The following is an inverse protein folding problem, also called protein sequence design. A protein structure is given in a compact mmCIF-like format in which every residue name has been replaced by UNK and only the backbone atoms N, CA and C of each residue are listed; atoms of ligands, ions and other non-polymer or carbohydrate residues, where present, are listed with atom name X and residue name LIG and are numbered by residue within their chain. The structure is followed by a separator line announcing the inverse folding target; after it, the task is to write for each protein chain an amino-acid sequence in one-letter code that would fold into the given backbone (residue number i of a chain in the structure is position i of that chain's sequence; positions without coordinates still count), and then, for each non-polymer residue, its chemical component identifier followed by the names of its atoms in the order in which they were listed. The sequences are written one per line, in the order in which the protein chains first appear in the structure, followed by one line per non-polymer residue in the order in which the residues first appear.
data_IF_579585168851
#
_entry.id   IF_579585168851
#
_cell.length_a   1.000
_cell.length_b   1.000
_cell.length_c   1.000
_cell.angle_alpha   90.00
_cell.angle_beta   90.00
_cell.angle_gamma   90.00
#
_symmetry.space_group_name_H-M   'P 1'
#
loop_
_entity.id
_entity.type
_entity.pdbx_description
1 polymer ?
#
# COMPACT_ATOMS: atom_id res chain seq x y z
N UNK A 1 -20.39 -27.74 -64.45
CA UNK A 1 -18.75 -27.71 -64.00
C UNK A 1 -18.15 -26.67 -63.03
N UNK A 2 -18.66 -26.65 -61.81
CA UNK A 2 -17.90 -27.15 -60.45
C UNK A 2 -16.63 -25.78 -60.40
N UNK A 3 -17.43 -24.87 -59.53
CA UNK A 3 -16.68 -23.91 -58.53
C UNK A 3 -16.09 -24.74 -57.78
N UNK A 4 -14.85 -24.32 -57.65
CA UNK A 4 -14.49 -24.81 -56.54
C UNK A 4 -14.68 -23.92 -54.77
N UNK A 5 -15.26 -24.43 -53.93
CA UNK A 5 -16.09 -23.87 -52.39
C UNK A 5 -14.37 -24.54 -52.25
N UNK A 6 -13.33 -23.66 -51.84
CA UNK A 6 -12.15 -23.35 -51.44
C UNK A 6 -12.78 -23.60 -49.31
N UNK A 7 -12.71 -24.14 -48.46
CA UNK A 7 -13.38 -23.95 -46.96
C UNK A 7 -12.25 -23.64 -46.64
N UNK A 8 -12.75 -21.92 -46.10
CA UNK A 8 -12.21 -21.51 -45.13
C UNK A 8 -12.95 -21.79 -43.68
N UNK A 9 -12.53 -22.36 -42.98
CA UNK A 9 -12.38 -23.04 -41.95
C UNK A 9 -11.76 -21.55 -41.17
N UNK A 10 -12.91 -20.62 -40.71
CA UNK A 10 -12.59 -19.87 -39.90
C UNK A 10 -12.56 -20.22 -38.60
N UNK A 11 -10.79 -20.11 -38.40
CA UNK A 11 -10.25 -20.04 -36.92
C UNK A 11 -10.65 -18.83 -36.13
N UNK A 12 -12.42 -19.50 -35.84
CA UNK A 12 -12.70 -18.70 -34.10
C UNK A 12 -11.32 -18.30 -33.28
N UNK A 13 -10.96 -17.04 -33.34
CA UNK A 13 -9.98 -17.16 -32.07
C UNK A 13 -11.14 -17.23 -31.17
N UNK A 14 -10.61 -18.16 -29.86
CA UNK A 14 -11.01 -18.52 -29.18
C UNK A 14 -11.25 -17.15 -28.32
N UNK A 15 -11.85 -17.49 -26.93
CA UNK A 15 -11.94 -15.95 -26.19
C UNK A 15 -10.22 -16.00 -25.86
N UNK A 16 -10.09 -14.59 -26.33
CA UNK A 16 -8.93 -13.60 -25.82
C UNK A 16 -8.68 -13.94 -24.46
N UNK A 17 -7.75 -14.76 -23.45
CA UNK A 17 -7.73 -14.78 -22.37
C UNK A 17 -6.85 -13.00 -22.11
N UNK A 18 -6.84 -12.63 -21.27
CA UNK A 18 -6.22 -11.02 -20.59
C UNK A 18 -4.97 -11.71 -20.55
N UNK A 19 -3.78 -12.03 -21.15
CA UNK A 19 -2.60 -12.31 -20.71
C UNK A 19 -1.62 -11.71 -20.14
N UNK A 20 -2.33 -10.24 -19.55
CA UNK A 20 -2.09 -9.16 -18.79
C UNK A 20 -1.44 -10.17 -17.25
N UNK A 21 -0.39 -10.32 -17.78
CA UNK A 21 0.53 -10.89 -16.42
C UNK A 21 -0.04 -9.62 -15.16
N UNK A 22 -0.13 -10.47 -14.25
CA UNK A 22 -0.76 -9.92 -13.07
C UNK A 22 0.22 -9.17 -12.19
N UNK A 23 0.26 -7.96 -12.16
CA UNK A 23 1.11 -6.88 -11.50
C UNK A 23 0.81 -6.72 -9.89
N UNK A 24 1.77 -6.83 -9.02
CA UNK A 24 2.02 -6.15 -7.82
C UNK A 24 1.22 -5.03 -7.21
N UNK A 25 2.10 -4.26 -8.29
CA UNK A 25 1.52 -2.96 -7.59
C UNK A 25 -0.08 -2.66 -8.03
N UNK A 26 0.44 -2.74 -9.08
CA UNK A 26 -1.47 -3.35 -9.65
C UNK A 26 -2.79 -3.35 -8.29
N UNK A 27 -2.24 -4.96 -7.66
CA UNK A 27 -2.68 -5.54 -6.58
C UNK A 27 -3.02 -4.94 -5.68
N UNK A 28 -1.46 -4.14 -5.05
CA UNK A 28 -1.52 -3.28 -4.29
C UNK A 28 -2.40 -2.08 -4.27
N UNK A 29 -2.35 -1.29 -4.92
CA UNK A 29 -2.85 -0.34 -5.00
C UNK A 29 -5.08 -0.60 -5.55
N UNK A 30 -5.09 -1.67 -5.85
CA UNK A 30 -6.95 -1.89 -5.61
C UNK A 30 -7.14 -2.30 -4.43
N UNK A 31 -6.31 -2.93 -3.45
CA UNK A 31 -6.52 -3.58 -1.66
C UNK A 31 -5.63 -2.79 -0.88
N UNK A 32 -5.08 -2.08 -1.06
CA UNK A 32 -4.62 -1.23 -0.12
C UNK A 32 -5.65 -0.16 0.52
N UNK A 33 -6.90 -0.12 0.36
CA UNK A 33 -7.84 0.46 1.46
C UNK A 33 -8.22 -0.78 2.08
N UNK A 34 -8.05 -1.90 2.33
CA UNK A 34 -8.57 -3.37 2.65
C UNK A 34 -7.39 -4.15 3.34
N UNK A 35 -6.24 -3.25 3.47
CA UNK A 35 -5.08 -3.14 4.58
C UNK A 35 -5.39 -4.13 5.64
N UNK A 36 -6.37 -3.04 6.63
CA UNK A 36 -7.07 -4.31 7.99
C UNK A 36 -7.50 -5.31 7.80
N UNK A 37 -8.01 -5.85 6.43
CA UNK A 37 -8.37 -7.49 6.30
C UNK A 37 -6.72 -8.41 5.75
N UNK A 38 -6.25 -7.98 5.86
CA UNK A 38 -4.94 -8.50 5.30
C UNK A 38 -5.09 -10.06 6.00
N UNK A 39 -5.37 -10.35 7.13
CA UNK A 39 -5.59 -11.72 7.57
C UNK A 39 -6.64 -12.90 6.80
N UNK A 40 -7.94 -12.27 6.50
CA UNK A 40 -9.09 -12.45 5.62
C UNK A 40 -8.76 -12.43 4.37
N UNK A 41 -7.83 -11.83 3.75
CA UNK A 41 -7.63 -11.41 2.19
C UNK A 41 -6.36 -12.89 2.49
N UNK A 42 -5.27 -12.95 2.80
CA UNK A 42 -4.19 -14.40 3.46
C UNK A 42 -5.49 -15.72 3.38
N UNK A 43 -6.26 -15.56 4.36
CA UNK A 43 -6.97 -16.51 4.25
C UNK A 43 -7.65 -17.41 3.04
N UNK A 44 -8.25 -16.04 2.56
CA UNK A 44 -8.85 -16.63 0.74
C UNK A 44 -7.89 -16.92 0.16
N UNK A 45 -6.92 -16.00 0.00
CA UNK A 45 -5.63 -17.04 -1.24
C UNK A 45 -5.08 -17.85 -0.56
N UNK A 46 -5.51 -18.71 0.66
CA UNK A 46 -4.60 -19.81 0.94
C UNK A 46 -3.29 -19.95 1.37
N UNK A 47 -2.78 -18.13 1.71
CA UNK A 47 -1.39 -18.24 2.11
C UNK A 47 -0.95 -18.59 3.91
N UNK A 48 -0.37 -18.28 4.31
CA UNK A 48 0.34 -18.84 5.72
C UNK A 48 0.72 -17.17 6.29
N UNK A 49 -0.75 -16.97 7.24
CA UNK A 49 -0.68 -15.68 7.83
C UNK A 49 -0.24 -15.86 9.65
N UNK A 50 0.04 -16.86 10.17
CA UNK A 50 -0.09 -17.17 11.14
C UNK A 50 1.27 -16.17 12.49
N UNK A 51 2.23 -16.44 11.34
CA UNK A 51 3.56 -15.34 11.52
C UNK A 51 3.13 -13.54 11.61
N UNK A 52 2.15 -13.40 10.90
CA UNK A 52 2.30 -12.56 11.16
C UNK A 52 1.12 -11.15 12.26
N UNK A 53 1.84 -9.92 12.61
CA UNK A 53 0.86 -9.82 14.05
C UNK A 53 -0.37 -8.94 13.54
N UNK A 54 -0.97 -8.73 14.10
CA UNK A 54 -2.41 -7.74 13.75
C UNK A 54 -2.02 -6.58 15.08
N UNK A 55 -0.94 -6.17 14.74
CA UNK A 55 -0.69 -4.66 15.82
C UNK A 55 -0.77 -3.47 15.19
N UNK A 56 -1.54 -2.51 15.59
CA UNK A 56 -2.16 -1.24 14.93
C UNK A 56 -0.20 -0.95 14.40
N UNK A 57 -1.27 -0.47 12.79
CA UNK A 57 0.14 0.21 12.06
C UNK A 57 0.97 -0.61 11.39
N UNK A 58 0.62 -1.96 11.23
CA UNK A 58 1.32 -3.25 10.41
C UNK A 58 0.44 -3.41 9.56
N UNK A 59 -1.10 -2.95 8.93
CA UNK A 59 -1.43 -3.88 8.15
C UNK A 59 -1.34 -3.43 6.66
N UNK A 60 -0.75 -2.76 6.64
CA UNK A 60 -0.10 -2.58 5.33
C UNK A 60 0.56 -3.12 4.56
N UNK A 61 1.64 -3.26 5.83
CA UNK A 61 3.06 -4.54 5.50
C UNK A 61 2.57 -5.76 5.85
N UNK A 62 1.89 -6.14 6.33
CA UNK A 62 1.50 -7.37 6.18
C UNK A 62 0.28 -7.35 5.54
N UNK A 63 -0.71 -6.76 4.70
CA UNK A 63 -0.98 -7.07 3.64
C UNK A 63 -0.47 -7.26 2.29
N UNK A 64 1.22 -6.59 2.23
CA UNK A 64 2.15 -6.58 1.19
C UNK A 64 3.24 -7.77 1.59
N UNK A 65 3.05 -8.38 2.88
CA UNK A 65 3.82 -9.88 2.74
C UNK A 65 2.33 -10.72 2.09
N UNK A 66 1.61 -11.11 2.42
CA UNK A 66 0.12 -11.65 2.04
C UNK A 66 0.30 -11.66 0.62
N UNK A 67 0.42 -10.65 -0.29
CA UNK A 67 0.34 -10.71 -1.69
C UNK A 67 1.67 -11.16 -1.89
N UNK A 68 2.87 -11.20 -1.34
CA UNK A 68 4.23 -11.23 -1.99
C UNK A 68 3.95 -12.88 -1.64
N UNK A 69 3.56 -13.36 -0.83
CA UNK A 69 3.38 -14.91 -0.03
C UNK A 69 2.91 -15.50 -1.37
N UNK A 70 1.44 -14.72 -1.96
CA UNK A 70 0.56 -15.12 -2.99
C UNK A 70 1.52 -15.80 -4.23
N UNK A 71 1.88 -14.62 -4.58
CA UNK A 71 2.82 -14.02 -5.93
C UNK A 71 4.49 -14.92 -5.77
N UNK A 72 4.70 -15.94 -4.64
CA UNK A 72 5.93 -16.31 -4.52
C UNK A 72 5.42 -17.35 -4.65
N UNK A 73 4.05 -18.24 -3.80
CA UNK A 73 3.47 -19.38 -3.81
C UNK A 73 3.21 -19.49 -5.64
N UNK A 74 2.99 -19.00 -6.36
CA UNK A 74 2.89 -19.15 -7.77
C UNK A 74 1.39 -20.01 -8.24
N UNK A 75 0.52 -19.73 -7.28
CA UNK A 75 -0.85 -20.60 -7.54
C UNK A 75 -1.84 -19.70 -7.62
N UNK A 76 -2.62 -19.94 -8.84
CA UNK A 76 -3.91 -19.02 -9.23
C UNK A 76 -3.57 -18.37 -9.15
N UNK A 77 -2.38 -17.52 -9.29
CA UNK A 77 -1.99 -15.90 -9.20
C UNK A 77 -2.55 -15.26 -10.98
N UNK A 78 -3.70 -14.86 -10.47
CA UNK A 78 -4.44 -14.19 -11.75
C UNK A 78 -5.83 -13.47 -11.15
N UNK A 79 -6.16 -12.08 -12.43
CA UNK A 79 -7.60 -11.69 -11.73
C UNK A 79 -8.34 -12.24 -11.38
N UNK A 80 -9.28 -13.27 -11.55
CA UNK A 80 -10.40 -14.43 -11.65
C UNK A 80 -10.28 -15.00 -9.74
N UNK A 81 -8.88 -15.11 -9.16
CA UNK A 81 -8.83 -15.39 -7.79
C UNK A 81 -9.05 -13.92 -6.91
N UNK A 82 -8.94 -12.71 -8.01
CA UNK A 82 -9.16 -11.69 -6.70
C UNK A 82 -10.52 -11.23 -7.19
N UNK A 83 -10.75 -11.54 -8.09
CA UNK A 83 -13.07 -11.25 -8.21
C UNK A 83 -13.65 -12.16 -7.38
N UNK A 84 -13.54 -13.52 -7.15
CA UNK A 84 -13.59 -14.30 -6.63
C UNK A 84 -13.26 -14.18 -4.55
N UNK A 85 -12.28 -13.43 -4.52
CA UNK A 85 -11.68 -13.41 -3.36
C UNK A 85 -12.62 -12.39 -2.57
N UNK A 86 -13.04 -11.16 -3.71
CA UNK A 86 -14.23 -10.04 -3.11
C UNK A 86 -15.08 -10.40 -3.43
N UNK A 87 -15.95 -11.58 -3.96
CA UNK A 87 -17.10 -12.41 -4.04
C UNK A 87 -17.62 -12.90 -3.22
N UNK A 88 -16.30 -13.72 -2.30
CA UNK A 88 -16.47 -14.69 -0.82
C UNK A 88 -16.84 -13.95 0.55
N UNK A 89 -16.04 -12.16 0.42
CA UNK A 89 -16.08 -11.69 1.32
C UNK A 89 -16.45 -10.07 0.81
N UNK A 90 -17.47 -10.32 0.59
CA UNK A 90 -18.34 -8.40 -0.21
C UNK A 90 -18.68 -7.36 0.83
N UNK A 91 -18.10 -7.79 2.11
CA UNK A 91 -18.57 -6.86 3.94
C UNK A 91 -17.13 -5.76 3.41
N UNK A 92 -16.13 -6.78 3.52
CA UNK A 92 -15.19 -6.51 4.01
C UNK A 92 -14.49 -5.69 2.42
N UNK A 93 -14.36 -6.70 1.40
CA UNK A 93 -13.73 -6.11 -0.28
C UNK A 93 -14.26 -5.59 -1.20
N UNK A 94 -15.87 -5.26 -0.90
CA UNK A 94 -16.72 -4.51 -1.89
C UNK A 94 -16.54 -3.34 -2.29
N UNK A 95 -15.08 -2.74 -2.05
CA UNK A 95 -14.83 -1.40 -2.62
C UNK A 95 -13.41 -2.61 -3.24
N UNK A 96 -12.66 -2.81 -2.89
CA UNK A 96 -11.71 -3.78 -3.97
C UNK A 96 -12.28 -4.12 -5.18
N UNK A 97 -13.68 -5.12 -5.06
CA UNK A 97 -14.10 -5.87 -6.34
C UNK A 97 -14.93 -4.47 -7.04
N UNK A 98 -15.01 -3.53 -6.45
CA UNK A 98 -15.73 -2.03 -7.42
C UNK A 98 -14.52 -1.68 -8.24
N UNK A 99 -13.07 -1.66 -7.39
CA UNK A 99 -11.98 -1.24 -8.24
C UNK A 99 -11.20 -2.47 -9.22
N UNK A 100 -11.39 -3.48 -9.30
CA UNK A 100 -11.11 -4.61 -10.44
C UNK A 100 -12.39 -4.64 -10.89
N UNK A 101 -13.50 -4.52 -11.26
CA UNK A 101 -14.42 -3.90 -11.92
C UNK A 101 -14.37 -2.81 -13.48
N UNK A 102 -13.56 -1.65 -12.77
CA UNK A 102 -13.71 -0.83 -13.19
C UNK A 102 -11.99 -0.92 -14.50
N UNK A 103 -11.10 -1.76 -13.96
CA UNK A 103 -9.92 -1.94 -14.55
C UNK A 103 -10.27 -3.04 -15.69
N UNK A 104 -11.59 -3.70 -15.38
CA UNK A 104 -11.78 -4.80 -16.58
C UNK A 104 -12.76 -3.91 -17.75
N UNK A 105 -13.61 -3.10 -17.22
CA UNK A 105 -14.09 -2.36 -17.87
C UNK A 105 -13.00 -1.44 -18.76
N UNK A 106 -12.11 -0.95 -17.69
CA UNK A 106 -11.22 -0.39 -19.04
C UNK A 106 -10.23 -0.82 -20.02
N UNK A 107 -9.89 -2.33 -19.69
CA UNK A 107 -9.51 -2.97 -21.06
C UNK A 107 -10.44 -3.48 -21.80
N UNK A 108 -11.86 -2.87 -21.87
CA UNK A 108 -12.78 -3.06 -22.53
C UNK A 108 -13.00 -2.15 -23.89
N UNK A 109 -11.92 -0.46 -23.19
CA UNK A 109 -12.70 0.47 -23.31
C UNK A 109 -11.46 1.22 -24.09
N UNK A 110 -10.53 0.44 -24.59
CA UNK A 110 -9.63 0.92 -25.55
C UNK A 110 -10.90 0.73 -27.11
N UNK A 111 -11.96 0.03 -27.40
CA UNK A 111 -12.77 -0.28 -28.30
C UNK A 111 -13.91 0.75 -28.18
N UNK A 112 -14.50 1.31 -27.30
CA UNK A 112 -15.74 1.46 -27.09
C UNK A 112 -15.94 3.55 -26.87
N UNK A 113 -15.70 3.82 -27.38
CA UNK A 113 -16.01 5.49 -27.50
C UNK A 113 -17.35 5.33 -28.78
N UNK A 114 -18.27 5.61 -27.68
CA UNK A 114 -20.02 6.38 -27.90
C UNK A 114 -21.02 5.55 -27.28
N UNK A 115 -21.77 5.80 -26.77
CA UNK A 115 -23.37 5.52 -25.98
C UNK A 115 -22.86 5.28 -24.93
N UNK A 116 -23.68 5.17 -23.53
CA UNK A 116 -24.86 6.51 -23.91
C UNK A 116 -25.11 6.45 -21.84
N UNK A 117 -25.91 7.51 -22.04
CA UNK A 117 -26.55 8.35 -20.73
C UNK A 117 -27.69 7.29 -20.49
N UNK A 118 -27.64 7.41 -18.52
CA UNK A 118 -28.85 7.44 -17.62
C UNK A 118 -28.70 6.49 -16.61
N UNK A 119 -29.22 7.22 -15.42
CA UNK A 119 -30.66 6.90 -14.32
C UNK A 119 -30.17 5.75 -13.47
N UNK A 120 -30.14 6.37 -11.73
CA UNK A 120 -31.20 6.58 -10.87
C UNK A 120 -31.58 5.21 -10.25
N UNK A 121 -31.01 5.05 -9.11
CA UNK A 121 -32.12 5.09 -7.61
C UNK A 121 -32.22 3.59 -6.98
N UNK A 122 -32.06 3.29 -5.17
CA UNK A 122 -33.15 3.29 -4.26
C UNK A 122 -32.90 2.11 -4.10
N UNK A 123 -32.83 1.90 -2.49
CA UNK A 123 -33.70 1.58 -1.46
C UNK A 123 -32.95 0.95 -0.26
N UNK A 124 -32.68 1.43 1.13
CA UNK A 124 -33.50 1.43 1.98
C UNK A 124 -33.12 0.37 3.48
N UNK A 125 -32.92 0.48 4.18
CA UNK A 125 -33.16 -0.28 5.70
C UNK A 125 -33.66 -1.41 5.58
N UNK A 126 -33.25 -2.25 7.10
CA UNK A 126 -33.06 -2.63 8.52
C UNK A 126 -32.55 -2.47 9.18
N UNK A 127 -32.00 -2.13 10.70
CA UNK A 127 -33.02 -2.50 11.89
C UNK A 127 -32.65 -2.99 12.61
N UNK A 128 -31.57 -2.45 13.45
CA UNK A 128 -30.86 -2.97 14.64
C UNK A 128 -32.02 -3.98 16.10
N UNK A 129 -31.66 -4.84 16.41
CA UNK A 129 -31.08 -4.49 17.66
C UNK A 129 -31.13 -6.19 18.74
N UNK A 130 -29.72 -6.67 19.05
CA UNK A 130 -30.00 -7.52 20.23
C UNK A 130 -28.86 -7.23 20.87
N UNK A 131 -28.54 -6.42 22.45
CA UNK A 131 -27.35 -6.57 23.40
C UNK A 131 -27.50 -8.00 23.64
N UNK A 132 -25.89 -8.62 23.69
CA UNK A 132 -25.03 -9.36 24.36
C UNK A 132 -23.87 -8.16 24.74
N UNK A 133 -23.53 -8.33 25.90
CA UNK A 133 -22.85 -7.58 26.60
C UNK A 133 -22.20 -8.43 27.20
N UNK A 134 -20.88 -9.35 26.54
CA UNK A 134 -19.71 -9.84 27.78
C UNK A 134 -18.39 -9.70 26.85
N UNK A 135 -17.35 -8.88 27.54
CA UNK A 135 -16.25 -9.26 27.12
C UNK A 135 -15.07 -8.79 25.92
N UNK A 136 -14.78 -7.64 26.01
CA UNK A 136 -13.66 -6.66 25.52
C UNK A 136 -13.52 -6.84 23.80
N UNK A 137 -15.15 -5.98 23.47
CA UNK A 137 -14.62 -4.98 22.14
C UNK A 137 -13.78 -3.61 22.60
N UNK A 138 -12.62 -3.11 21.86
CA UNK A 138 -12.02 -2.06 22.84
C UNK A 138 -12.40 -1.26 21.89
N UNK A 139 -13.64 -1.31 20.89
CA UNK A 139 -14.81 0.14 20.20
C UNK A 139 -16.28 -0.32 20.99
N UNK A 140 -16.43 1.41 21.39
CA UNK A 140 -18.01 1.06 22.12
C UNK A 140 -19.06 0.95 21.13
N UNK A 141 -18.45 1.41 19.53
CA UNK A 141 -19.36 1.10 18.51
C UNK A 141 -18.43 1.47 17.02
N UNK A 142 -18.95 0.87 15.78
CA UNK A 142 -18.60 0.29 14.33
C UNK A 142 -17.79 1.65 14.28
N UNK A 143 -18.95 2.59 14.49
CA UNK A 143 -18.58 4.04 13.61
C UNK A 143 -17.36 4.83 14.72
N UNK A 144 -17.02 4.48 15.44
CA UNK A 144 -16.02 4.87 16.55
C UNK A 144 -14.60 4.18 16.17
N UNK A 145 -14.75 3.06 15.69
CA UNK A 145 -13.80 2.09 15.13
C UNK A 145 -13.30 2.60 14.30
N UNK A 146 -14.48 2.82 12.63
CA UNK A 146 -14.02 3.14 11.62
C UNK A 146 -13.15 5.13 11.99
N UNK A 147 -14.02 5.65 12.83
CA UNK A 147 -13.08 6.84 13.10
C UNK A 147 -11.87 6.54 13.48
N UNK A 148 -11.15 5.78 14.23
CA UNK A 148 -10.00 5.78 14.66
C UNK A 148 -8.50 4.76 13.44
N UNK A 149 -9.56 4.13 12.75
CA UNK A 149 -9.06 3.42 11.81
C UNK A 149 -8.32 4.12 10.75
N UNK A 150 -9.43 5.27 10.08
CA UNK A 150 -9.57 6.55 9.24
C UNK A 150 -8.03 7.44 9.95
N UNK A 151 -8.22 7.18 11.04
CA UNK A 151 -7.15 8.82 12.11
C UNK A 151 -5.53 7.76 11.83
N UNK A 152 -5.94 6.31 11.56
CA UNK A 152 -4.89 5.47 11.70
C UNK A 152 -3.86 5.78 10.36
N UNK A 153 -4.78 5.48 9.74
CA UNK A 153 -4.33 5.41 7.97
C UNK A 153 -3.85 6.49 7.17
N UNK A 154 -4.68 8.35 8.00
CA UNK A 154 -4.33 9.22 7.56
C UNK A 154 -3.14 10.07 8.23
N UNK A 155 -2.54 8.96 9.53
CA UNK A 155 -1.49 9.23 10.16
C UNK A 155 -0.45 8.43 9.56
N UNK A 156 -0.79 7.37 9.05
CA UNK A 156 0.42 6.25 7.96
C UNK A 156 0.56 7.16 6.51
N UNK A 157 -0.28 7.56 6.07
CA UNK A 157 0.05 8.79 5.06
C UNK A 157 1.15 9.52 5.16
N UNK A 158 0.60 10.48 6.41
CA UNK A 158 1.10 12.02 6.80
C UNK A 158 2.73 10.82 7.37
N UNK A 159 3.12 10.21 7.52
CA UNK A 159 4.27 9.96 7.53
C UNK A 159 5.09 9.06 6.95
N UNK A 160 4.38 8.53 5.70
CA UNK A 160 4.90 7.82 4.04
C UNK A 160 5.55 9.25 3.76
N UNK A 161 4.62 9.98 3.49
CA UNK A 161 4.91 11.66 2.97
C UNK A 161 6.62 11.86 3.44
N UNK A 162 6.17 12.01 4.62
CA UNK A 162 7.72 12.41 5.82
C UNK A 162 8.70 11.96 5.28
N UNK A 163 8.72 10.59 5.15
CA UNK A 163 9.56 9.85 4.51
C UNK A 163 10.47 10.12 3.28
N UNK A 164 9.51 10.36 2.76
CA UNK A 164 9.42 10.31 0.91
C UNK A 164 10.32 11.90 0.93
N UNK A 165 10.05 12.92 1.64
CA UNK A 165 10.41 14.10 1.83
C UNK A 165 11.75 14.42 2.60
N UNK A 166 11.89 13.26 3.05
CA UNK A 166 13.35 13.34 3.93
C UNK A 166 14.06 12.45 3.03
N UNK A 167 13.83 11.53 2.45
CA UNK A 167 14.72 10.85 1.60
C UNK A 167 15.45 12.15 0.29
N UNK A 168 14.29 12.50 -0.33
CA UNK A 168 14.34 13.44 -1.27
C UNK A 168 15.41 14.74 -1.01
N UNK A 169 15.45 15.44 0.28
CA UNK A 169 16.66 16.68 0.68
C UNK A 169 17.47 15.98 1.01
N UNK A 170 17.47 15.09 1.52
CA UNK A 170 18.86 13.94 1.79
C UNK A 170 19.53 13.50 0.36
N UNK A 171 19.48 13.22 -0.26
CA UNK A 171 19.66 13.20 -1.76
C UNK A 171 20.15 14.04 -2.48
N UNK A 172 19.24 15.44 -2.56
CA UNK A 172 19.58 16.55 -2.61
C UNK A 172 20.50 17.58 -2.68
N UNK A 173 20.73 17.33 -0.98
CA UNK A 173 21.80 17.62 -0.39
C UNK A 173 23.41 16.73 -0.04
N UNK A 174 23.09 15.59 -0.63
CA UNK A 174 24.44 14.87 -1.15
C UNK A 174 24.79 15.04 -2.65
N UNK A 175 24.21 15.38 -3.28
CA UNK A 175 24.37 16.04 -4.54
C UNK A 175 25.78 17.08 -4.46
N UNK A 176 24.93 18.07 -3.46
CA UNK A 176 25.84 19.79 -3.36
C UNK A 176 27.14 18.79 -2.15
N UNK A 177 27.29 18.06 -1.35
CA UNK A 177 28.09 17.80 -0.70
C UNK A 177 28.88 16.51 -0.72
N UNK A 178 29.54 15.98 -1.68
CA UNK A 178 30.06 15.02 -2.16
C UNK A 178 30.81 13.91 -0.54
N UNK A 179 30.86 14.91 0.47
CA UNK A 179 31.20 14.15 1.88
C UNK A 179 30.12 14.13 2.95
N UNK A 180 28.38 13.86 2.22
CA UNK A 180 27.88 13.99 3.60
C UNK A 180 27.10 12.57 4.05
N UNK A 181 27.67 11.59 2.61
CA UNK A 181 27.05 10.08 2.71
C UNK A 181 28.59 9.50 3.63
N UNK A 182 29.77 10.17 3.79
CA UNK A 182 30.75 9.76 4.84
C UNK A 182 30.38 9.78 6.06
N UNK A 183 29.99 11.54 5.97
CA UNK A 183 29.61 11.48 7.83
C UNK A 183 28.71 11.11 8.07
N UNK A 184 27.21 11.12 7.58
CA UNK A 184 26.43 10.55 8.18
C UNK A 184 26.73 8.46 8.14
N UNK A 185 27.22 7.83 7.24
CA UNK A 185 27.99 6.55 7.37
C UNK A 185 28.34 6.26 8.77
N UNK A 186 29.47 7.18 9.10
CA UNK A 186 30.21 7.31 10.18
C UNK A 186 29.38 7.70 11.58
N UNK A 187 28.29 8.47 11.64
CA UNK A 187 27.73 9.10 12.80
C UNK A 187 26.69 7.96 13.08
N UNK A 188 26.03 7.47 11.84
CA UNK A 188 25.43 5.85 12.01
C UNK A 188 25.91 4.90 12.71
N UNK A 189 27.17 4.63 12.50
CA UNK A 189 28.08 3.57 13.05
C UNK A 189 28.09 3.78 14.37
N UNK A 190 28.59 4.67 14.79
CA UNK A 190 28.57 5.34 16.05
C UNK A 190 27.42 5.36 17.10
N UNK A 191 25.84 6.13 16.43
CA UNK A 191 25.01 6.21 16.69
C UNK A 191 24.17 4.91 17.55
N UNK A 192 24.19 4.17 16.34
CA UNK A 192 23.60 3.15 16.55
C UNK A 192 24.38 1.73 17.25
N UNK A 193 25.56 2.20 17.40
CA UNK A 193 26.48 0.96 17.66
C UNK A 193 26.81 -0.44 16.95
N UNK A 194 26.65 0.04 15.60
CA UNK A 194 26.90 -1.15 14.32
C UNK A 194 28.55 -1.40 14.26
N UNK A 195 28.67 -2.31 13.56
CA UNK A 195 29.72 -3.05 13.19
C UNK A 195 30.55 -2.01 13.19
N UNK A 196 31.55 -1.82 12.76
CA UNK A 196 32.72 -0.71 12.04
C UNK A 196 32.69 -1.09 10.53
N UNK A 197 32.25 -0.42 9.49
CA UNK A 197 32.42 -0.55 7.87
C UNK A 197 31.04 -1.39 7.62
N UNK A 198 29.86 -1.49 8.65
CA UNK A 198 28.76 -2.31 8.16
C UNK A 198 27.99 -1.57 7.41
N UNK A 199 27.88 -0.14 7.38
CA UNK A 199 27.18 1.05 6.27
C UNK A 199 28.21 1.42 5.36
N UNK A 200 28.19 1.46 4.10
CA UNK A 200 29.09 2.14 2.89
C UNK A 200 29.10 3.66 3.10
N UNK A 201 29.99 4.20 2.63
CA UNK A 201 29.67 5.58 1.98
C UNK A 201 28.92 6.07 0.87
N UNK A 202 27.72 5.45 0.52
CA UNK A 202 26.79 6.12 -0.78
C UNK A 202 25.27 5.95 -0.29
N UNK A 203 24.87 6.54 -1.03
CA UNK A 203 23.30 6.97 -0.24
C UNK A 203 22.26 5.85 -0.12
N UNK A 204 22.42 5.68 -1.28
CA UNK A 204 21.70 4.12 -1.05
C UNK A 204 21.88 3.01 -0.28
N UNK A 205 22.70 2.63 -0.08
CA UNK A 205 23.05 2.07 0.94
C UNK A 205 22.50 2.24 2.20
N UNK A 206 23.16 3.39 2.77
CA UNK A 206 22.69 4.07 3.95
C UNK A 206 20.91 4.61 4.10
N UNK A 207 20.60 4.28 2.98
CA UNK A 207 18.79 5.17 3.10
C UNK A 207 18.32 2.95 3.04
N UNK A 208 18.73 2.35 2.33
CA UNK A 208 18.74 0.50 2.47
C UNK A 208 18.75 0.06 4.02
N UNK A 209 20.05 0.52 4.40
CA UNK A 209 20.32 -0.05 6.19
C UNK A 209 19.59 1.09 7.09
N UNK A 210 18.37 1.94 7.20
CA UNK A 210 17.93 2.43 8.11
C UNK A 210 16.67 2.41 7.93
N UNK A 211 16.01 2.06 6.38
CA UNK A 211 14.69 1.51 6.22
C UNK A 211 14.20 0.86 7.31
N UNK A 212 14.64 -0.37 7.92
CA UNK A 212 14.12 -1.03 8.61
C UNK A 212 13.51 -0.17 10.13
N UNK A 213 14.07 0.91 10.24
CA UNK A 213 13.84 1.78 11.56
C UNK A 213 12.76 3.19 10.70
N UNK A 214 12.31 2.90 9.45
CA UNK A 214 11.05 4.00 9.58
C UNK A 214 9.85 2.96 9.94
N UNK A 215 10.14 3.43 11.52
CA UNK A 215 8.77 2.72 11.96
C UNK A 215 8.05 4.02 12.25
N UNK A 216 6.59 3.73 11.51
CA UNK A 216 5.61 4.72 11.70
C UNK A 216 5.31 5.09 13.46
N UNK A 217 5.30 4.04 14.03
CA UNK A 217 5.32 4.99 15.60
C UNK A 217 6.49 5.37 16.04
N UNK A 218 7.62 4.64 15.78
CA UNK A 218 9.26 5.44 16.37
C UNK A 218 9.94 5.84 14.88
N UNK A 219 9.80 6.84 15.02
CA UNK A 219 10.63 7.86 13.59
C UNK A 219 11.94 8.24 14.01
N UNK A 220 12.39 8.13 15.06
CA UNK A 220 13.10 8.56 15.93
C UNK A 220 14.65 8.72 15.17
N UNK A 221 14.82 8.03 14.19
CA UNK A 221 16.19 7.70 13.74
C UNK A 221 16.13 8.71 12.56
N UNK A 222 15.12 9.06 11.84
CA UNK A 222 15.01 10.05 11.03
C UNK A 222 15.04 11.06 11.82
N UNK A 223 14.27 11.50 12.77
CA UNK A 223 14.43 12.91 13.54
C UNK A 223 15.77 13.05 13.82
N UNK A 224 16.28 12.37 14.17
CA UNK A 224 17.85 12.46 14.88
C UNK A 224 19.10 12.94 13.55
N UNK A 225 18.66 12.29 12.63
CA UNK A 225 19.65 12.08 11.46
C UNK A 225 19.17 13.36 10.39
N UNK A 226 17.51 14.09 10.79
CA UNK A 226 17.24 15.39 10.33
C UNK A 226 17.54 16.58 11.04
N UNK A 227 17.33 16.07 12.39
CA UNK A 227 18.46 17.48 13.53
C UNK A 227 19.83 17.61 12.87
N UNK A 228 20.39 16.40 12.49
CA UNK A 228 21.73 16.23 12.47
C UNK A 228 22.44 16.78 10.97
N UNK A 229 21.88 16.67 9.97
CA UNK A 229 22.28 16.73 8.59
C UNK A 229 21.59 17.58 8.04
N UNK A 230 20.15 17.78 8.33
CA UNK A 230 18.90 18.58 7.61
C UNK A 230 17.91 19.51 8.13
N UNK A 231 18.72 20.11 8.97
CA UNK A 231 18.20 21.32 10.54
C UNK A 231 17.10 22.43 9.61
N UNK A 232 17.58 22.53 8.79
CA UNK A 232 17.16 23.99 8.02
C UNK A 232 16.09 23.64 6.67
N UNK A 233 16.09 22.40 6.68
CA UNK A 233 15.40 22.00 5.77
C UNK A 233 13.43 21.78 5.79
N UNK A 234 13.00 22.64 4.52
CA UNK A 234 11.78 23.02 4.36
C UNK A 234 10.92 22.49 3.23
N UNK A 235 9.60 22.18 3.68
CA UNK A 235 8.68 21.88 2.36
C UNK A 235 7.54 22.32 2.15
N UNK A 236 7.14 22.57 1.36
CA UNK A 236 5.27 23.24 0.86
C UNK A 236 4.46 22.13 0.72
N UNK A 237 3.89 22.13 1.79
CA UNK A 237 2.28 21.25 1.73
C UNK A 237 1.24 21.97 1.76
N UNK A 238 0.36 22.34 0.73
CA UNK A 238 -1.08 23.05 0.73
C UNK A 238 -0.86 24.16 0.25
N UNK A 239 0.31 25.09 -0.08
CA UNK A 239 0.69 26.22 0.32
C UNK A 239 1.68 26.56 1.68
N UNK A 240 1.98 25.99 2.50
CA UNK A 240 2.10 26.25 3.80
C UNK A 240 3.75 25.81 3.80
N UNK A 241 4.65 26.53 4.49
CA UNK A 241 6.07 26.05 4.78
C UNK A 241 6.03 25.08 5.70
N UNK A 242 5.93 24.08 5.76
CA UNK A 242 7.19 23.36 7.06
C UNK A 242 8.32 23.00 7.43
N UNK A 243 9.00 22.73 8.36
CA UNK A 243 10.21 22.39 8.48
C UNK A 243 10.25 21.31 8.49
N UNK A 244 10.57 19.95 8.10
CA UNK A 244 11.17 18.75 7.88
C UNK A 244 11.18 18.38 9.84
N UNK A 245 11.82 18.49 10.40
CA UNK A 245 12.52 18.61 12.02
C UNK A 245 11.27 18.61 12.54
N UNK A 246 10.76 19.56 12.71
CA UNK A 246 9.28 20.20 13.64
C UNK A 246 8.29 19.04 12.93
N UNK A 247 7.98 18.64 11.68
CA UNK A 247 7.09 18.06 11.66
C UNK A 247 7.45 16.08 11.69
N UNK A 248 8.56 15.98 11.58
CA UNK A 248 9.03 14.82 12.65
C UNK A 248 8.92 14.51 13.80
N UNK A 249 9.36 15.83 14.86
CA UNK A 249 9.32 15.96 15.85
C UNK A 249 7.22 15.50 16.44
N UNK A 250 6.44 16.15 15.51
CA UNK A 250 5.01 16.13 15.81
C UNK A 250 4.65 14.70 15.51
N UNK A 251 5.17 13.99 14.40
CA UNK A 251 4.28 12.43 14.57
C UNK A 251 4.67 11.92 15.70
N UNK A 252 6.09 12.20 16.08
CA UNK A 252 6.88 11.29 17.13
C UNK A 252 5.84 11.85 18.96
N UNK A 253 5.11 13.00 18.83
CA UNK A 253 4.52 13.19 19.84
C UNK A 253 2.81 12.57 20.04
N UNK A 254 2.37 13.02 18.61
CA UNK A 254 0.99 12.54 17.99
C UNK A 254 0.92 10.93 19.01
#
# INVERSE_FOLDING_TARGET
MLLLLSGDVELNPGPITSDKVLDMGAVMKIFSSSSHHCMTIGAGLHVNTADLQQIPGTASINLNLVFQRWFDADRDVNWDTLIKLCDDFPDQLGKARSNLRLIEDTSISEFSVLASHSASSISTSAGATSHDINLTDPFICKESEEEVYKSLDDLHQKFSDLVTIFETHFEEKSNHNSQLATQVSKWLIAHMKWKRGSVDSNLEDILNKIKPYYDFIDCKLLLDMSIRFLPDETFTDDGVTYKLVDELRNHLEE
#
